data_IF_019976508199
#
_entry.id   IF_019976508199
#
_cell.length_a   1.000
_cell.length_b   1.000
_cell.length_c   1.000
_cell.angle_alpha   90.00
_cell.angle_beta   90.00
_cell.angle_gamma   90.00
#
_symmetry.space_group_name_H-M   'P 1'
#
loop_
_entity.id
_entity.type
_entity.pdbx_description
1 polymer ?
#
# COMPACT_ATOMS: atom_id res chain seq x y z
N UNK A 1 5.21 7.90 4.11
CA UNK A 1 5.22 8.11 2.60
C UNK A 1 4.90 6.81 2.19
N UNK A 2 3.47 6.47 1.72
CA UNK A 2 3.07 5.53 1.42
C UNK A 2 3.29 5.61 -0.65
N UNK A 3 3.81 4.08 -1.19
CA UNK A 3 3.62 3.62 -2.27
C UNK A 3 2.42 2.61 -2.25
N UNK A 4 1.62 3.44 -3.74
CA UNK A 4 0.29 2.61 -4.09
C UNK A 4 0.54 1.44 -5.15
N UNK A 5 0.65 0.44 -5.10
CA UNK A 5 0.47 -0.30 -6.44
C UNK A 5 -0.50 -0.84 -7.45
N UNK A 6 -0.13 -1.08 -8.50
CA UNK A 6 -1.93 -1.45 -9.45
C UNK A 6 -2.87 -2.27 -8.58
N UNK A 7 -3.98 -1.89 -9.01
CA UNK A 7 -5.25 -2.74 -9.11
C UNK A 7 -4.78 -4.37 -9.73
N UNK A 8 -5.28 -5.71 -8.47
CA UNK A 8 -5.10 -7.26 -8.99
C UNK A 8 -5.87 -7.01 -10.31
N UNK A 9 -4.74 -6.95 -11.42
CA UNK A 9 -5.20 -7.89 -12.67
C UNK A 9 -4.11 -9.11 -13.13
N UNK A 10 -4.85 -10.03 -13.57
CA UNK A 10 -3.75 -11.04 -13.38
C UNK A 10 -2.57 -10.64 -14.36
N UNK A 11 -2.46 -9.65 -15.38
CA UNK A 11 -1.14 -9.18 -15.76
C UNK A 11 -0.49 -8.09 -15.45
N UNK A 12 -0.64 -7.70 -14.37
CA UNK A 12 -0.19 -6.84 -13.54
C UNK A 12 0.69 -7.55 -12.06
N UNK A 13 0.84 -8.44 -11.80
CA UNK A 13 1.30 -9.37 -10.75
C UNK A 13 2.63 -8.69 -10.47
N UNK A 14 3.45 -8.70 -11.87
CA UNK A 14 4.62 -8.44 -11.48
C UNK A 14 5.34 -6.90 -10.94
N UNK A 15 4.17 -6.23 -11.68
CA UNK A 15 4.13 -4.40 -11.13
C UNK A 15 3.86 -4.31 -9.52
N UNK A 16 2.99 -5.58 -9.27
CA UNK A 16 2.73 -5.69 -7.40
C UNK A 16 3.63 -6.07 -7.02
N UNK A 17 4.54 -7.12 -7.68
CA UNK A 17 5.82 -7.42 -6.56
C UNK A 17 6.25 -6.46 -6.67
N UNK A 18 7.23 -6.05 -7.53
CA UNK A 18 8.51 -4.60 -7.86
C UNK A 18 8.01 -3.55 -6.84
N UNK A 19 6.27 -2.86 -6.96
CA UNK A 19 5.87 -2.49 -6.10
C UNK A 19 6.24 -2.40 -4.70
N UNK A 20 6.10 -3.58 -4.15
CA UNK A 20 6.07 -4.50 -2.84
C UNK A 20 7.71 -4.29 -2.47
N UNK A 21 8.20 -4.70 -3.10
CA UNK A 21 9.71 -4.54 -2.89
C UNK A 21 10.27 -3.61 -3.02
N UNK A 22 10.13 -2.50 -3.58
CA UNK A 22 10.56 -1.12 -3.50
C UNK A 22 10.11 -0.28 -2.44
N UNK A 23 9.36 -0.93 -1.74
CA UNK A 23 8.83 -0.07 -0.19
C UNK A 23 9.44 -0.95 0.71
N UNK A 24 9.21 -2.46 0.89
CA UNK A 24 10.02 -3.21 1.50
C UNK A 24 11.20 -2.40 1.98
N UNK A 25 11.94 -2.46 0.77
CA UNK A 25 13.59 -1.62 1.07
C UNK A 25 13.82 -0.78 1.42
N UNK A 26 12.68 0.08 1.60
CA UNK A 26 13.05 1.55 2.43
C UNK A 26 11.95 1.16 3.85
N UNK A 27 11.61 0.29 4.25
CA UNK A 27 10.34 0.08 5.49
C UNK A 27 9.54 1.28 5.00
N UNK A 28 8.68 2.13 4.20
CA UNK A 28 7.61 2.42 3.82
C UNK A 28 6.22 1.94 3.49
N UNK A 29 5.40 2.22 4.18
CA UNK A 29 4.06 1.41 4.06
C UNK A 29 3.63 1.42 2.38
N UNK A 30 2.79 0.57 2.24
CA UNK A 30 2.52 0.02 0.74
C UNK A 30 0.91 -0.64 0.95
N UNK A 31 0.29 -0.25 -0.27
CA UNK A 31 -1.13 -0.61 -0.85
C UNK A 31 -0.94 -1.08 -2.47
N UNK A 32 -0.88 -2.82 -2.44
CA UNK A 32 -0.67 -2.83 -3.96
C UNK A 32 -1.96 -4.04 -4.12
N UNK A 33 -2.60 -4.30 -3.56
CA UNK A 33 -4.57 -4.86 -3.97
C UNK A 33 -5.38 -3.83 -4.56
N UNK A 34 -6.36 -3.49 -3.55
CA UNK A 34 -7.39 -2.72 -3.67
C UNK A 34 -7.12 -1.37 -2.66
N UNK A 35 -7.11 -0.30 -3.16
CA UNK A 35 -7.25 0.95 -2.50
C UNK A 35 -8.51 0.78 -1.03
N UNK A 36 -8.47 0.10 -0.19
CA UNK A 36 -9.35 1.07 0.83
C UNK A 36 -10.04 2.30 0.80
N UNK A 37 -11.15 2.54 0.46
CA UNK A 37 -11.70 3.83 0.60
C UNK A 37 -11.70 4.48 2.40
N UNK A 38 -11.44 5.00 2.53
CA UNK A 38 -11.37 5.88 3.90
C UNK A 38 -9.83 5.55 4.70
N UNK A 39 -8.87 5.27 3.45
CA UNK A 39 -7.34 4.85 4.23
C UNK A 39 -6.79 6.08 4.42
N UNK A 40 -7.05 7.26 4.26
CA UNK A 40 -6.28 8.16 4.09
C UNK A 40 -7.48 9.07 5.19
N UNK A 41 -8.63 9.47 5.13
CA UNK A 41 -9.55 10.14 5.71
C UNK A 41 -10.04 9.11 6.91
N UNK A 42 -10.17 8.27 6.58
CA UNK A 42 -11.11 7.14 7.59
C UNK A 42 -10.19 6.47 8.74
N UNK A 43 -9.12 7.46 9.12
CA UNK A 43 -7.87 6.51 10.07
C UNK A 43 -8.63 5.54 10.96
N UNK A 44 -9.85 5.58 11.99
CA UNK A 44 -9.71 5.05 12.53
C UNK A 44 -11.04 3.78 12.23
N UNK A 45 -11.30 3.62 11.39
CA UNK A 45 -11.89 2.56 10.29
C UNK A 45 -11.19 1.52 10.49
N UNK A 46 -10.19 2.36 9.43
CA UNK A 46 -8.70 1.46 9.33
C UNK A 46 -8.50 1.18 10.52
N UNK A 47 -7.96 1.28 11.73
CA UNK A 47 -7.05 1.18 12.72
C UNK A 47 -7.96 -0.28 13.30
N UNK A 48 -9.07 -0.08 13.15
CA UNK A 48 -10.05 -0.84 14.09
C UNK A 48 -9.92 -2.61 13.16
N UNK A 49 -9.31 -2.37 11.87
CA UNK A 49 -9.31 -3.44 10.97
C UNK A 49 -8.05 -4.55 11.27
N UNK A 50 -6.90 -3.11 11.30
CA UNK A 50 -5.77 -3.61 11.55
C UNK A 50 -5.63 -3.55 12.92
N UNK A 51 -6.27 -3.50 14.17
CA UNK A 51 -6.33 -4.16 15.31
C UNK A 51 -6.82 -5.32 15.45
N UNK A 52 -7.49 -5.69 14.90
CA UNK A 52 -8.52 -6.97 14.70
C UNK A 52 -7.52 -8.28 13.84
N UNK A 53 -6.54 -7.89 12.45
CA UNK A 53 -6.07 -8.20 12.25
C UNK A 53 -4.81 -9.24 13.37
N UNK A 54 -4.09 -8.15 13.80
CA UNK A 54 -2.98 -8.35 15.03
C UNK A 54 -3.24 -9.11 15.94
N UNK A 55 -4.76 -9.44 16.19
CA UNK A 55 -5.44 -10.09 17.37
C UNK A 55 -5.29 -11.03 17.22
N UNK A 56 -6.02 -11.25 15.52
CA UNK A 56 -6.42 -12.66 14.92
C UNK A 56 -4.70 -13.68 14.91
N UNK A 57 -4.04 -13.02 14.35
CA UNK A 57 -2.50 -13.45 14.10
C UNK A 57 -1.77 -13.81 15.36
N UNK A 58 -2.26 -13.18 16.33
CA UNK A 58 -1.34 -13.64 17.41
C UNK A 58 -1.87 -14.75 18.31
N UNK A 59 -3.06 -14.55 18.09
CA UNK A 59 -3.89 -15.75 18.91
C UNK A 59 -4.30 -17.08 18.05
N UNK A 60 -3.93 -16.61 16.80
CA UNK A 60 -3.69 -17.90 15.66
C UNK A 60 -1.88 -18.17 16.10
N UNK A 61 -1.08 -17.72 16.41
CA UNK A 61 0.49 -17.84 16.79
C UNK A 61 0.45 -18.42 18.39
N UNK A 62 -0.80 -18.35 19.40
CA UNK A 62 -1.02 -18.42 20.38
C UNK A 62 -1.39 -20.21 20.57
N UNK A 63 -2.00 -20.59 19.30
CA UNK A 63 -2.49 -22.00 19.80
C UNK A 63 -3.88 -21.92 20.15
N UNK A 64 -4.60 -20.92 20.92
CA UNK A 64 -5.58 -20.57 21.37
C UNK A 64 -6.78 -20.90 20.53
N UNK A 65 -7.08 -20.49 19.17
CA UNK A 65 -8.00 -20.61 18.47
C UNK A 65 -8.08 -22.41 18.06
N UNK A 66 -6.86 -22.70 17.97
CA UNK A 66 -7.14 -24.11 17.59
C UNK A 66 -7.26 -24.91 19.47
N UNK A 67 -6.80 -24.46 20.34
CA UNK A 67 -7.87 -25.40 21.54
C UNK A 67 -9.41 -24.78 21.71
N UNK A 68 -9.57 -23.77 21.35
CA UNK A 68 -11.05 -23.47 21.21
C UNK A 68 -12.07 -23.37 20.58
N UNK A 69 -11.41 -23.76 19.38
CA UNK A 69 -12.68 -24.00 17.95
C UNK A 69 -12.70 -25.10 17.34
N UNK A 70 -13.58 -25.66 16.42
CA UNK A 70 -13.20 -26.53 15.47
C UNK A 70 -12.46 -26.03 14.33
N UNK A 71 -11.99 -27.47 13.98
CA UNK A 71 -10.87 -27.18 12.75
C UNK A 71 -11.46 -26.43 11.56
N UNK A 72 -12.80 -26.41 11.04
CA UNK A 72 -13.72 -25.58 10.13
C UNK A 72 -13.44 -23.74 10.87
N UNK A 73 -13.53 -23.71 11.62
CA UNK A 73 -13.79 -22.47 12.45
C UNK A 73 -12.41 -21.72 12.42
N UNK A 74 -10.97 -22.26 12.72
CA UNK A 74 -9.87 -22.18 12.74
C UNK A 74 -9.41 -21.86 10.87
N UNK A 75 -9.68 -22.75 10.38
CA UNK A 75 -9.84 -22.55 9.08
C UNK A 75 -10.17 -20.93 8.64
N UNK A 76 -11.78 -20.76 9.15
CA UNK A 76 -12.07 -19.33 8.73
C UNK A 76 -11.25 -18.30 9.39
N UNK A 77 -10.82 -18.25 10.57
CA UNK A 77 -10.10 -17.48 11.10
C UNK A 77 -8.78 -17.39 10.22
N UNK A 78 -8.25 -18.18 9.81
CA UNK A 78 -6.78 -18.17 8.74
C UNK A 78 -7.73 -17.52 7.15
N UNK A 79 -8.79 -17.61 6.98
CA UNK A 79 -8.64 -17.17 5.98
C UNK A 79 -9.50 -15.75 6.09
N UNK A 80 -9.88 -15.55 7.18
CA UNK A 80 -10.26 -13.96 7.25
C UNK A 80 -8.64 -13.60 7.39
N UNK A 81 -7.58 -13.77 8.37
CA UNK A 81 -6.79 -13.17 8.75
C UNK A 81 -5.73 -12.96 7.46
N UNK A 82 -6.01 -13.42 5.95
CA UNK A 82 -5.22 -14.17 4.79
C UNK A 82 -6.17 -11.98 4.03
N UNK A 83 -7.68 -12.73 4.28
CA UNK A 83 -7.92 -11.56 3.44
C UNK A 83 -7.34 -10.35 4.17
N UNK A 84 -7.69 -9.79 5.06
CA UNK A 84 -6.75 -8.94 6.09
C UNK A 84 -5.34 -8.16 6.03
N UNK A 85 -5.04 -9.61 5.84
CA UNK A 85 -3.61 -9.24 5.52
C UNK A 85 -3.20 -8.53 3.87
N UNK A 86 -3.94 -9.56 3.08
CA UNK A 86 -4.35 -8.49 1.82
C UNK A 86 -4.30 -7.16 1.09
N UNK A 87 -5.64 -6.81 2.52
CA UNK A 87 -5.52 -5.72 2.51
C UNK A 87 -5.06 -4.53 3.10
N UNK A 88 -4.43 -4.81 4.45
CA UNK A 88 -4.14 -3.89 5.59
C UNK A 88 -2.50 -4.62 6.03
N UNK A 89 -2.46 -6.05 5.39
CA UNK A 89 -0.42 -6.06 5.44
C UNK A 89 0.37 -4.96 5.30
N UNK A 90 0.57 -4.74 4.45
CA UNK A 90 1.24 -3.34 3.71
C UNK A 90 1.36 -2.43 4.79
N UNK A 91 0.24 -1.86 5.33
CA UNK A 91 -0.11 -0.47 5.94
C UNK A 91 -0.13 -1.06 7.81
N UNK A 92 0.13 -1.98 8.06
CA UNK A 92 -0.05 -2.40 9.62
C UNK A 92 0.78 -2.31 10.35
N UNK A 93 1.95 -1.73 9.84
CA UNK A 93 3.15 -0.67 11.07
C UNK A 93 2.76 0.94 10.66
N UNK A 94 2.21 0.94 9.89
CA UNK A 94 1.72 2.70 9.76
C UNK A 94 1.20 3.54 11.14
N UNK A 95 1.78 4.06 11.82
CA UNK A 95 1.86 4.59 13.02
C UNK A 95 0.84 6.36 12.47
N UNK A 96 1.23 6.95 11.61
CA UNK A 96 1.20 8.09 11.11
C UNK A 96 0.87 8.73 10.06
N UNK A 97 -0.08 9.57 9.56
CA UNK A 97 -0.48 9.91 8.30
C UNK A 97 0.57 9.80 7.04
N UNK A 98 0.92 9.74 5.72
CA UNK A 98 1.83 9.73 4.90
C UNK A 98 2.36 11.21 4.39
N UNK A 99 3.91 11.59 4.68
CA UNK A 99 3.85 12.87 4.07
C UNK A 99 3.97 13.15 2.90
N UNK A 100 3.88 12.05 1.47
CA UNK A 100 3.54 12.27 0.74
C UNK A 100 3.06 10.60 -0.06
N UNK A 101 2.33 10.47 -0.93
CA UNK A 101 1.50 9.43 -1.73
C UNK A 101 2.42 9.69 -3.33
N UNK A 102 2.69 7.88 -3.31
CA UNK A 102 3.33 7.74 -4.61
C UNK A 102 2.39 6.98 -4.88
N UNK A 103 1.71 6.90 -6.08
CA UNK A 103 0.89 6.51 -7.01
C UNK A 103 1.85 5.89 -8.15
N UNK A 104 1.30 4.39 -8.52
CA UNK A 104 2.06 3.58 -9.72
C UNK A 104 1.07 3.46 -10.94
N UNK A 105 -0.39 3.38 -10.83
CA UNK A 105 -1.73 3.28 -11.38
C UNK A 105 -2.36 4.57 -11.29
N UNK A 106 -2.73 5.57 -11.43
CA UNK A 106 -3.33 6.73 -11.64
C UNK A 106 -4.64 6.65 -11.86
N UNK A 107 -4.85 6.06 -13.03
CA UNK A 107 -6.21 5.58 -13.40
C UNK A 107 -7.09 4.84 -12.68
N UNK A 108 -5.99 3.72 -12.25
CA UNK A 108 -6.45 2.64 -11.36
C UNK A 108 -7.20 2.81 -9.36
N UNK A 109 -6.07 4.02 -9.00
CA UNK A 109 -6.36 4.47 -7.46
C UNK A 109 -6.80 5.92 -7.87
N UNK A 110 -7.24 6.34 -8.62
CA UNK A 110 -8.31 7.73 -8.12
C UNK A 110 -8.64 8.17 -6.94
N UNK A 111 -9.24 7.09 -6.31
CA UNK A 111 -9.62 7.01 -5.10
C UNK A 111 -8.24 7.63 -3.94
N UNK A 112 -7.33 6.89 -4.26
CA UNK A 112 -6.23 7.52 -3.34
C UNK A 112 -5.86 8.69 -3.16
N UNK A 113 -5.80 9.32 -4.96
CA UNK A 113 -5.41 10.66 -5.20
C UNK A 113 -6.19 11.86 -4.63
N UNK A 114 -7.62 10.63 -4.78
CA UNK A 114 -8.50 12.05 -3.65
C UNK A 114 -8.51 12.74 -2.41
N UNK A 115 -8.48 11.29 -2.05
CA UNK A 115 -8.10 11.12 -0.46
C UNK A 115 -6.73 11.66 0.07
N UNK A 116 -5.58 11.91 -0.79
CA UNK A 116 -4.35 12.75 -0.44
C UNK A 116 -5.04 14.00 -0.63
N UNK A 117 -5.54 14.57 -1.75
CA UNK A 117 -5.84 15.80 -2.20
C UNK A 117 -7.21 16.56 -1.37
N UNK A 118 -7.70 15.62 -0.30
CA UNK A 118 -9.04 15.87 0.41
C UNK A 118 -8.14 16.74 2.03
N UNK A 119 -6.40 15.61 1.94
CA UNK A 119 -5.51 16.08 3.09
C UNK A 119 -4.28 16.89 2.99
N UNK A 120 -4.35 17.73 1.78
CA UNK A 120 -3.28 18.38 1.23
C UNK A 120 -1.99 17.47 1.14
N UNK A 121 -1.99 15.93 1.02
CA UNK A 121 -1.06 15.59 1.10
C UNK A 121 -0.23 15.14 -0.64
N UNK A 122 0.85 15.64 -0.71
CA UNK A 122 1.41 15.44 -2.04
C UNK A 122 1.67 14.63 -2.74
N UNK A 123 0.93 14.43 -3.95
CA UNK A 123 0.86 13.26 -4.82
C UNK A 123 2.23 13.17 -5.71
N UNK A 124 2.86 12.12 -5.78
CA UNK A 124 3.55 12.07 -6.90
C UNK A 124 3.12 10.38 -7.65
N UNK A 125 2.77 10.53 -8.77
CA UNK A 125 2.01 9.73 -9.60
C UNK A 125 2.77 9.28 -10.99
N UNK A 126 3.06 7.99 -11.65
CA UNK A 126 3.31 7.71 -13.25
C UNK A 126 1.61 7.76 -13.91
N UNK A 127 1.61 8.29 -15.03
CA UNK A 127 0.76 8.90 -15.74
C UNK A 127 1.25 8.17 -17.24
N UNK A 128 0.08 7.79 -17.32
CA UNK A 128 0.14 7.35 -18.69
C UNK A 128 -1.12 8.20 -19.93
N UNK A 129 -1.19 8.02 -21.06
CA UNK A 129 -1.95 9.05 -21.90
C UNK A 129 -2.86 9.32 -21.53
N UNK A 130 -3.53 8.12 -20.58
CA UNK A 130 -5.26 8.04 -20.42
C UNK A 130 -5.69 8.40 -19.37
N UNK A 131 -4.62 9.35 -18.51
CA UNK A 131 -5.10 9.56 -17.32
C UNK A 131 -5.13 11.57 -17.09
N UNK A 132 -6.41 11.99 -16.28
CA UNK A 132 -6.28 13.29 -16.22
C UNK A 132 -4.78 13.56 -15.17
N UNK A 133 -4.34 14.78 -15.82
CA UNK A 133 -3.01 15.31 -13.96
C UNK A 133 -3.68 15.72 -13.58
N UNK A 134 -5.09 16.27 -13.55
CA UNK A 134 -5.26 18.02 -12.77
C UNK A 134 -5.00 17.72 -11.05
N UNK A 135 -5.47 16.57 -10.66
CA UNK A 135 -5.44 16.56 -9.12
C UNK A 135 -3.59 15.61 -9.05
N UNK A 136 -2.71 15.83 -9.67
CA UNK A 136 -1.56 14.98 -9.25
C UNK A 136 -0.64 16.35 -9.11
N UNK A 137 -0.06 16.39 -8.13
CA UNK A 137 1.27 17.50 -7.93
C UNK A 137 1.88 17.27 -7.92
N UNK A 138 2.47 15.98 -8.87
CA UNK A 138 4.14 15.93 -9.30
C UNK A 138 3.66 14.35 -10.25
N UNK A 139 3.66 15.23 -11.35
CA UNK A 139 3.60 13.76 -13.08
C UNK A 139 4.64 13.73 -13.24
N UNK A 140 5.05 11.99 -13.38
CA UNK A 140 5.67 11.39 -13.97
C UNK A 140 5.41 10.47 -15.35
N UNK A 141 5.16 11.42 -15.98
CA UNK A 141 5.07 10.96 -18.04
C UNK A 141 5.67 9.86 -18.26
N UNK A 142 4.78 8.43 -18.60
CA UNK A 142 5.67 6.82 -18.72
C UNK A 142 4.25 5.68 -18.79
N UNK A 143 4.57 4.95 -19.36
CA UNK A 143 4.01 4.20 -19.69
C UNK A 143 3.88 3.07 -18.02
N UNK A 144 2.45 3.11 -17.83
CA UNK A 144 2.74 2.73 -16.16
C UNK A 144 2.31 0.72 -16.51
N UNK A 145 1.81 0.33 -17.94
CA UNK A 145 2.02 -0.73 -17.77
C UNK A 145 3.53 -1.35 -18.13
N UNK A 146 4.59 -0.95 -18.62
CA UNK A 146 5.97 -1.07 -18.69
C UNK A 146 6.59 -1.63 -17.50
N UNK A 147 7.00 -3.00 -17.54
CA UNK A 147 7.07 -3.29 -15.82
C UNK A 147 8.69 -2.69 -15.62
N UNK A 148 9.39 -2.59 -17.36
CA UNK A 148 10.97 -1.90 -16.58
C UNK A 148 10.99 -0.64 -16.76
N UNK A 149 10.05 0.13 -17.31
CA UNK A 149 9.76 1.92 -16.82
C UNK A 149 9.43 1.96 -15.62
N UNK A 150 8.29 0.99 -14.82
CA UNK A 150 8.45 1.79 -13.20
C UNK A 150 9.08 0.99 -12.41
N UNK A 151 9.44 0.03 -13.06
CA UNK A 151 10.89 -0.59 -11.96
C UNK A 151 12.24 0.50 -12.18
N UNK A 152 12.69 1.24 -13.29
CA UNK A 152 13.46 2.36 -13.18
C UNK A 152 13.13 3.38 -12.26
N UNK A 153 11.91 3.78 -12.42
CA UNK A 153 11.06 5.05 -11.76
C UNK A 153 10.98 4.27 -10.31
N UNK A 154 10.89 3.65 -9.76
CA UNK A 154 10.67 3.22 -8.41
C UNK A 154 12.45 3.10 -7.67
N UNK A 155 12.89 3.07 -7.96
CA UNK A 155 14.45 2.86 -8.12
C UNK A 155 15.03 4.08 -7.85
N UNK A 156 14.58 5.39 -8.55
CA UNK A 156 14.83 6.30 -8.38
C UNK A 156 14.40 7.21 -6.96
N UNK A 157 13.08 6.67 -6.78
CA UNK A 157 12.53 7.21 -5.15
C UNK A 157 13.12 6.47 -4.36
N UNK A 158 13.42 5.09 -4.50
CA UNK A 158 13.86 3.92 -3.27
C UNK A 158 15.23 5.18 -2.79
N UNK A 159 16.06 5.25 -3.99
CA UNK A 159 17.82 6.16 -3.71
C UNK A 159 17.06 7.25 -3.35
N UNK A 160 16.16 8.44 -3.70
CA UNK A 160 16.03 9.27 -3.04
C UNK A 160 15.12 9.14 -1.44
N UNK A 161 14.79 8.20 -1.10
CA UNK A 161 14.29 7.92 0.40
C UNK A 161 15.30 7.94 1.01
N UNK A 162 16.00 7.09 0.65
CA UNK A 162 17.36 6.49 1.55
C UNK A 162 18.39 7.83 1.52
N UNK A 163 18.53 8.46 0.50
CA UNK A 163 19.36 9.81 0.66
C UNK A 163 18.82 10.72 2.03
N UNK A 164 17.45 11.03 1.50
CA UNK A 164 16.55 11.60 2.26
C UNK A 164 16.89 11.06 4.64
N UNK A 165 16.89 9.46 4.72
CA UNK A 165 17.34 9.05 5.68
C UNK A 165 18.34 9.28 6.53
N UNK A 166 19.56 9.33 5.17
CA UNK A 166 21.00 9.31 5.97
C UNK A 166 21.12 11.05 6.24
N UNK A 167 20.61 12.10 5.40
CA UNK A 167 20.30 13.95 6.10
C UNK A 167 19.53 13.88 7.27
N UNK A 168 19.25 13.31 8.06
CA UNK A 168 18.09 13.07 9.05
C UNK A 168 19.04 12.40 10.29
N UNK A 169 19.75 11.71 9.82
CA UNK A 169 21.25 11.27 11.21
C UNK A 169 21.86 11.80 11.00
N UNK A 170 22.32 12.88 10.06
CA UNK A 170 23.65 13.81 10.40
C UNK A 170 23.64 15.17 10.93
#
# INVERSE_FOLDING_TARGET
>A
RWLVGPRQSSDKKQLKEITQAAAESVNMPYVTVRWVGGALTNVDTVNRQIRKLKDLEKRMASGELEARYSKLEVQRFQEEIDILNERYGGIKEMSEQPAALIVVDAMQDKNAIKEAKTLNIPVFAITDTNVDPTNIDYVIPANDDAIKAVQLILDYFVNAIKAGEQKKEA
#
